data_IF_760328754947
#
_entry.id   IF_760328754947
#
_cell.length_a   1.000
_cell.length_b   1.000
_cell.length_c   1.000
_cell.angle_alpha   90.00
_cell.angle_beta   90.00
_cell.angle_gamma   90.00
#
_symmetry.space_group_name_H-M   'P 1'
#
loop_
_entity.id
_entity.type
_entity.pdbx_description
1 polymer ?
#
# COMPACT_ATOMS: atom_id res chain seq x y z
N UNK A 1 -32.12 31.90 3.85
CA UNK A 1 -32.87 30.79 3.15
C UNK A 1 -33.31 29.72 3.70
N UNK A 2 -34.49 28.91 4.31
CA UNK A 2 -34.65 28.04 5.08
C UNK A 2 -34.31 26.85 4.27
N UNK A 3 -33.90 25.79 5.59
CA UNK A 3 -33.14 24.31 5.67
C UNK A 3 -33.84 23.49 5.06
N UNK A 4 -34.20 22.71 3.73
CA UNK A 4 -34.76 21.26 3.62
C UNK A 4 -34.63 20.24 4.69
N UNK A 5 -33.95 20.53 5.47
CA UNK A 5 -33.72 19.15 5.86
C UNK A 5 -33.96 19.37 7.78
N UNK A 6 -33.91 20.88 8.27
CA UNK A 6 -34.55 21.33 9.09
C UNK A 6 -34.79 22.18 9.56
N UNK A 7 -35.52 23.12 8.81
CA UNK A 7 -36.28 24.17 9.03
C UNK A 7 -35.78 25.56 9.57
N UNK A 8 -34.27 25.14 9.98
CA UNK A 8 -33.52 26.36 10.47
C UNK A 8 -33.31 27.51 8.97
N UNK A 9 -32.72 28.79 9.44
CA UNK A 9 -32.72 30.14 8.44
C UNK A 9 -30.91 29.95 8.03
N UNK A 10 -30.71 29.89 6.78
CA UNK A 10 -29.60 30.03 6.37
C UNK A 10 -29.04 31.04 5.58
N UNK A 11 -27.98 31.53 6.13
CA UNK A 11 -27.81 32.63 5.66
C UNK A 11 -26.97 32.44 4.66
N UNK A 12 -27.47 34.29 3.79
CA UNK A 12 -26.55 33.95 2.31
C UNK A 12 -25.24 33.73 1.96
N UNK A 13 -24.88 32.32 0.84
CA UNK A 13 -23.80 32.30 0.94
C UNK A 13 -22.80 31.14 1.97
N UNK A 14 -23.48 30.94 2.79
CA UNK A 14 -23.15 29.58 3.46
C UNK A 14 -23.31 28.06 2.77
N UNK A 15 -22.35 27.52 2.67
CA UNK A 15 -21.80 26.32 2.48
C UNK A 15 -23.01 24.66 3.19
N UNK A 16 -23.08 25.37 4.45
CA UNK A 16 -23.63 23.96 5.25
C UNK A 16 -25.00 24.81 6.55
N UNK A 17 -25.60 24.24 6.73
CA UNK A 17 -26.96 24.79 7.76
C UNK A 17 -26.14 24.58 8.69
N UNK A 18 -25.61 25.99 9.77
CA UNK A 18 -25.30 26.04 10.82
C UNK A 18 -26.76 25.59 11.84
N UNK A 19 -28.03 24.97 11.83
CA UNK A 19 -28.45 24.55 12.90
C UNK A 19 -28.06 22.95 12.46
N UNK A 20 -27.90 22.26 11.59
CA UNK A 20 -27.75 20.65 11.09
C UNK A 20 -26.59 19.86 10.14
N UNK A 21 -25.56 20.87 10.17
CA UNK A 21 -24.81 20.49 9.15
C UNK A 21 -25.16 20.02 7.78
N UNK A 22 -26.39 20.27 7.07
CA UNK A 22 -26.65 19.53 5.71
C UNK A 22 -25.94 20.58 5.00
N UNK A 23 -25.17 19.91 4.16
CA UNK A 23 -24.57 21.03 2.88
C UNK A 23 -25.79 21.88 1.97
N UNK A 24 -25.90 22.77 1.55
CA UNK A 24 -26.79 23.71 1.09
C UNK A 24 -26.63 23.74 -0.82
N UNK A 25 -27.59 23.28 -1.65
CA UNK A 25 -27.27 23.46 -2.92
C UNK A 25 -27.64 24.99 -3.28
N UNK A 26 -26.43 25.19 -3.99
CA UNK A 26 -26.08 26.91 -4.13
C UNK A 26 -26.81 26.75 -5.78
N UNK A 27 -28.45 27.14 -6.20
CA UNK A 27 -28.85 27.13 -7.21
C UNK A 27 -28.27 28.55 -7.61
N UNK A 28 -27.58 28.57 -8.86
CA UNK A 28 -27.07 29.74 -9.32
C UNK A 28 -28.29 30.88 -9.52
N UNK A 29 -28.04 32.21 -8.82
CA UNK A 29 -28.50 33.19 -10.38
C UNK A 29 -27.25 34.28 -9.60
N UNK A 30 -26.99 34.91 -10.56
CA UNK A 30 -26.13 36.37 -10.86
C UNK A 30 -24.57 35.88 -9.81
N UNK A 31 -24.16 36.02 -11.15
CA UNK A 31 -22.53 36.75 -11.84
C UNK A 31 -21.53 37.07 -10.33
N UNK A 32 -20.25 37.26 -10.27
CA UNK A 32 -19.10 37.05 -11.68
C UNK A 32 -17.42 36.31 -11.25
N UNK A 33 -16.54 35.95 -12.19
CA UNK A 33 -15.25 35.89 -12.24
C UNK A 33 -14.50 35.08 -11.23
N UNK A 34 -13.74 34.15 -11.58
CA UNK A 34 -12.94 34.08 -12.27
C UNK A 34 -12.00 32.73 -12.81
N UNK A 35 -11.40 32.08 -13.95
CA UNK A 35 -10.46 30.87 -14.61
C UNK A 35 -9.83 30.59 -13.13
N UNK A 36 -9.80 29.22 -13.58
CA UNK A 36 -8.96 28.60 -13.93
C UNK A 36 -9.16 27.01 -14.40
N UNK A 37 -9.21 25.96 -15.52
CA UNK A 37 -9.44 24.74 -15.76
C UNK A 37 -8.96 23.83 -15.07
N UNK A 38 -9.52 22.67 -14.76
CA UNK A 38 -9.27 21.33 -15.03
C UNK A 38 -10.34 20.46 -15.02
N UNK A 39 -10.76 19.52 -15.95
CA UNK A 39 -9.84 19.21 -16.90
C UNK A 39 -10.11 17.74 -17.46
N UNK A 40 -11.65 16.71 -17.26
CA UNK A 40 -11.78 15.65 -18.46
C UNK A 40 -12.57 15.80 -19.26
N UNK A 41 -13.06 14.75 -20.19
CA UNK A 41 -13.85 14.86 -21.32
C UNK A 41 -14.68 14.00 -21.55
N UNK A 42 -15.90 14.01 -22.33
CA UNK A 42 -16.68 12.80 -22.35
C UNK A 42 -17.09 13.02 -24.25
N UNK A 43 -17.50 12.43 -24.67
CA UNK A 43 -17.69 12.12 -25.87
C UNK A 43 -19.59 12.31 -26.67
N UNK A 44 -19.32 12.60 -27.84
CA UNK A 44 -20.71 13.64 -28.35
C UNK A 44 -21.60 12.97 -28.64
N UNK A 45 -22.99 12.81 -28.32
CA UNK A 45 -24.37 13.24 -29.21
C UNK A 45 -24.37 13.54 -30.23
N UNK A 46 -24.30 12.89 -31.59
CA UNK A 46 -25.07 13.68 -32.76
C UNK A 46 -26.06 14.45 -33.03
N UNK A 47 -26.60 15.30 -33.49
CA UNK A 47 -28.07 15.53 -33.60
C UNK A 47 -28.73 16.04 -35.02
N UNK A 48 -29.55 15.38 -35.10
CA UNK A 48 -30.85 15.39 -36.66
C UNK A 48 -32.11 16.28 -36.63
N UNK A 49 -32.15 16.80 -37.49
CA UNK A 49 -33.33 17.52 -37.55
C UNK A 49 -34.62 16.97 -37.47
N UNK A 50 -35.43 17.69 -36.98
CA UNK A 50 -37.18 17.35 -36.68
C UNK A 50 -37.71 17.91 -38.12
N UNK A 51 -38.46 16.92 -38.29
CA UNK A 51 -40.40 17.54 -38.67
C UNK A 51 -41.33 17.45 -37.80
N UNK A 52 -42.66 18.37 -37.71
CA UNK A 52 -43.46 18.15 -36.89
C UNK A 52 -44.79 17.08 -37.66
N UNK A 53 -45.32 16.73 -36.77
CA UNK A 53 -46.70 16.07 -36.71
C UNK A 53 -47.49 16.34 -35.47
N UNK A 54 -48.74 16.29 -35.48
CA UNK A 54 -50.00 16.53 -34.31
C UNK A 54 -50.22 15.01 -33.30
N UNK A 55 -51.03 15.57 -32.23
CA UNK A 55 -51.92 14.86 -31.49
C UNK A 55 -52.85 13.63 -31.75
N UNK A 56 -52.83 12.92 -30.78
CA UNK A 56 -53.17 13.29 -30.06
C UNK A 56 -53.08 11.70 -28.52
N UNK A 57 -53.07 11.67 -27.55
CA UNK A 57 -53.45 11.03 -26.25
C UNK A 57 -52.99 9.36 -26.38
N UNK A 58 -51.94 8.72 -26.23
CA UNK A 58 -52.38 7.63 -24.76
C UNK A 58 -50.95 7.39 -24.41
N UNK A 59 -50.29 7.56 -22.82
CA UNK A 59 -49.02 7.24 -22.01
C UNK A 59 -49.14 7.49 -20.73
N UNK A 60 -49.90 6.24 -20.25
CA UNK A 60 -50.04 6.59 -18.34
C UNK A 60 -49.12 5.28 -17.79
N UNK A 61 -49.49 4.26 -18.53
CA UNK A 61 -49.28 3.01 -17.89
C UNK A 61 -47.90 2.57 -17.95
N UNK A 62 -46.86 3.05 -18.29
CA UNK A 62 -45.34 2.86 -18.37
C UNK A 62 -44.20 3.13 -17.09
N UNK A 63 -44.65 3.80 -16.30
CA UNK A 63 -43.45 4.91 -15.13
C UNK A 63 -43.95 4.47 -14.00
N UNK A 64 -44.34 3.30 -13.76
CA UNK A 64 -44.32 2.19 -11.93
C UNK A 64 -43.19 1.52 -11.90
N UNK A 65 -43.16 0.78 -13.25
CA UNK A 65 -42.27 -0.41 -13.20
C UNK A 65 -40.68 -0.18 -12.92
N UNK A 66 -39.87 1.25 -13.53
CA UNK A 66 -38.98 1.50 -13.37
C UNK A 66 -38.27 1.86 -11.66
N UNK A 67 -39.37 2.26 -10.84
CA UNK A 67 -39.17 2.61 -9.35
C UNK A 67 -38.93 1.44 -8.22
N UNK A 68 -39.16 0.36 -8.61
CA UNK A 68 -39.09 -0.77 -7.72
C UNK A 68 -37.79 -1.42 -7.86
N UNK A 69 -36.83 -1.02 -8.75
CA UNK A 69 -35.87 -2.09 -9.11
C UNK A 69 -34.44 -0.87 -8.43
N UNK A 70 -34.39 0.19 -7.91
CA UNK A 70 -33.41 1.32 -7.44
C UNK A 70 -33.51 0.96 -5.68
N UNK A 71 -34.48 0.47 -5.12
CA UNK A 71 -34.01 0.13 -3.46
C UNK A 71 -33.14 -1.04 -3.27
N UNK A 72 -33.38 -2.11 -4.51
CA UNK A 72 -32.70 -3.25 -3.65
C UNK A 72 -30.92 -2.91 -3.98
N UNK A 73 -30.09 -2.08 -4.76
CA UNK A 73 -28.96 -1.47 -4.93
C UNK A 73 -28.42 -0.57 -3.40
N UNK A 74 -29.61 -0.54 -2.80
CA UNK A 74 -29.49 0.59 -1.22
C UNK A 74 -29.01 -0.24 -0.09
N UNK A 75 -29.17 -1.37 -0.30
CA UNK A 75 -28.93 -2.49 0.71
C UNK A 75 -27.53 -3.41 0.91
N UNK A 76 -26.74 -2.75 -0.31
CA UNK A 76 -25.42 -3.58 -0.38
C UNK A 76 -24.37 -2.74 0.43
N UNK A 77 -24.39 -1.58 0.48
CA UNK A 77 -23.34 -0.39 0.50
C UNK A 77 -23.73 0.27 2.74
N UNK A 78 -24.48 -0.70 3.51
CA UNK A 78 -24.55 0.09 4.45
C UNK A 78 -23.31 -1.01 5.65
N UNK A 79 -22.52 -0.97 5.48
CA UNK A 79 -21.45 -1.73 5.74
C UNK A 79 -20.46 -1.05 5.77
N UNK A 80 -19.74 0.13 5.52
CA UNK A 80 -18.80 0.94 5.87
C UNK A 80 -19.14 1.70 6.25
N UNK A 81 -19.25 1.59 7.96
CA UNK A 81 -19.22 2.55 9.13
C UNK A 81 -18.14 3.96 8.78
N UNK A 82 -18.74 5.10 9.08
CA UNK A 82 -17.81 6.13 9.06
C UNK A 82 -16.92 6.28 10.41
N UNK A 83 -15.71 5.59 9.94
CA UNK A 83 -15.18 5.81 11.23
C UNK A 83 -14.52 7.28 11.54
N UNK A 84 -14.56 7.66 12.58
CA UNK A 84 -13.92 8.98 12.86
C UNK A 84 -12.52 8.74 12.80
N UNK A 85 -11.87 10.05 12.20
CA UNK A 85 -10.67 10.00 11.64
C UNK A 85 -10.00 9.10 11.30
N UNK A 86 -10.07 8.97 9.90
CA UNK A 86 -9.59 8.63 8.83
C UNK A 86 -8.23 8.85 9.41
N UNK A 87 -7.19 7.82 9.98
CA UNK A 87 -5.77 7.48 9.99
C UNK A 87 -5.11 7.94 8.68
N UNK A 88 -3.92 8.72 8.85
CA UNK A 88 -3.73 8.74 7.31
C UNK A 88 -2.60 7.23 7.52
N UNK A 89 -2.42 7.14 6.31
CA UNK A 89 -2.10 5.47 5.74
C UNK A 89 -1.20 5.63 4.54
N UNK A 90 -0.49 6.81 4.27
CA UNK A 90 0.80 7.10 3.73
C UNK A 90 1.91 6.03 4.02
N UNK A 91 2.59 5.29 5.23
CA UNK A 91 3.35 4.80 5.43
C UNK A 91 2.55 3.19 4.91
N UNK A 92 1.76 2.73 5.38
CA UNK A 92 0.80 1.61 4.99
C UNK A 92 0.78 1.51 3.68
N UNK A 93 0.51 2.44 2.49
CA UNK A 93 0.53 2.20 1.26
C UNK A 93 1.75 2.15 0.36
N UNK A 94 2.86 2.77 1.05
CA UNK A 94 4.34 2.66 0.66
C UNK A 94 4.63 1.42 1.13
N UNK A 95 4.22 0.66 1.90
CA UNK A 95 4.92 -0.35 2.51
C UNK A 95 4.42 -1.84 1.46
N UNK A 96 2.87 -2.02 0.93
CA UNK A 96 2.40 -2.71 0.32
C UNK A 96 2.44 -2.53 -1.25
N UNK A 97 2.31 -1.24 -1.77
CA UNK A 97 2.79 -1.47 -3.55
C UNK A 97 4.17 -1.04 -3.61
N UNK A 98 4.99 -0.61 -2.79
CA UNK A 98 6.32 -0.52 -2.82
C UNK A 98 7.63 -1.20 -2.06
N UNK A 99 7.77 -1.07 -1.04
CA UNK A 99 8.69 -1.60 -0.11
C UNK A 99 9.03 -3.40 -0.24
N UNK A 100 7.77 -3.82 0.10
CA UNK A 100 8.20 -5.00 0.32
C UNK A 100 7.91 -5.87 -1.35
N UNK A 101 7.46 -5.63 -2.25
CA UNK A 101 7.93 -5.45 -3.56
C UNK A 101 9.43 -5.61 -3.95
N UNK A 102 9.63 -4.18 -3.69
CA UNK A 102 11.19 -3.97 -3.73
C UNK A 102 11.97 -5.18 -2.89
N UNK A 103 11.67 -4.92 -1.72
CA UNK A 103 12.51 -5.77 -0.83
C UNK A 103 12.69 -7.39 -1.37
N UNK A 104 11.46 -7.83 -1.75
CA UNK A 104 11.19 -9.04 -2.34
C UNK A 104 12.62 -9.12 -3.61
N UNK A 105 12.28 -8.33 -4.85
CA UNK A 105 13.48 -8.56 -5.79
C UNK A 105 14.78 -8.14 -5.48
N UNK A 106 15.20 -7.17 -4.89
CA UNK A 106 16.44 -6.98 -3.71
C UNK A 106 16.67 -8.21 -2.50
N UNK A 107 16.00 -9.37 -2.54
CA UNK A 107 16.11 -10.44 -2.03
C UNK A 107 16.18 -11.67 -3.00
N UNK A 108 15.68 -11.51 -4.17
CA UNK A 108 16.09 -12.89 -4.94
C UNK A 108 17.21 -12.28 -5.92
N UNK A 109 17.72 -11.00 -5.95
CA UNK A 109 19.16 -10.33 -6.63
C UNK A 109 19.81 -10.78 -5.89
N UNK A 110 20.37 -10.59 -4.26
CA UNK A 110 20.94 -11.09 -3.64
C UNK A 110 21.12 -12.62 -3.49
N UNK A 111 20.39 -13.52 -3.51
CA UNK A 111 20.09 -14.66 -2.79
C UNK A 111 20.47 -15.20 -4.28
N UNK A 112 20.24 -14.89 -5.70
CA UNK A 112 20.64 -15.77 -7.19
C UNK A 112 22.39 -14.91 -6.86
N UNK A 113 22.85 -13.79 -6.81
CA UNK A 113 23.65 -13.73 -6.95
C UNK A 113 24.92 -14.58 -6.04
N UNK A 114 24.41 -14.80 -4.97
CA UNK A 114 25.12 -15.50 -3.37
C UNK A 114 25.41 -16.78 -4.06
N UNK A 115 24.16 -17.31 -4.54
CA UNK A 115 24.18 -19.09 -5.13
C UNK A 115 25.03 -19.20 -6.43
N UNK A 116 25.03 -18.20 -7.01
CA UNK A 116 26.15 -18.29 -8.10
C UNK A 116 27.65 -17.92 -7.93
N UNK A 117 27.92 -17.32 -6.79
CA UNK A 117 29.24 -16.40 -6.29
C UNK A 117 29.59 -15.48 -7.58
N UNK A 118 28.49 -14.82 -7.80
CA UNK A 118 28.53 -13.53 -8.57
C UNK A 118 28.89 -12.47 -7.88
N UNK A 119 29.23 -12.25 -6.13
CA UNK A 119 29.08 -11.27 -5.85
C UNK A 119 30.42 -11.37 -5.51
N UNK A 120 31.57 -12.38 -5.89
CA UNK A 120 33.25 -12.01 -5.93
C UNK A 120 33.37 -11.70 -6.75
N UNK A 121 34.26 -10.80 -6.75
CA UNK A 121 35.04 -9.80 -8.11
C UNK A 121 36.52 -10.23 -8.64
N UNK A 122 35.78 -12.00 -9.19
CA UNK A 122 36.83 -12.41 -10.25
C UNK A 122 36.31 -13.89 -10.79
N UNK A 123 37.31 -14.63 -10.21
CA UNK A 123 36.66 -16.25 -10.60
C UNK A 123 36.65 -17.06 -8.96
N UNK A 124 35.11 -17.15 -8.65
CA UNK A 124 34.29 -17.32 -7.49
C UNK A 124 34.69 -19.12 -7.32
N UNK A 125 35.22 -19.76 -7.55
CA UNK A 125 35.62 -21.01 -8.22
C UNK A 125 37.52 -21.15 -7.27
N UNK A 126 38.24 -19.89 -7.41
CA UNK A 126 39.66 -19.59 -6.57
C UNK A 126 39.51 -19.20 -5.65
N UNK A 127 37.94 -18.36 -5.28
CA UNK A 127 37.88 -18.01 -3.82
C UNK A 127 37.68 -19.12 -2.92
N UNK A 128 36.47 -20.04 -3.57
CA UNK A 128 36.00 -21.48 -3.07
C UNK A 128 37.16 -22.46 -2.81
N UNK A 129 37.89 -22.28 -3.56
CA UNK A 129 39.42 -23.50 -3.42
C UNK A 129 40.28 -22.59 -2.44
N UNK A 130 39.90 -21.31 -1.73
CA UNK A 130 41.07 -20.68 -0.84
C UNK A 130 40.28 -21.08 0.42
N UNK A 131 38.99 -20.63 0.73
CA UNK A 131 38.23 -21.02 1.69
C UNK A 131 37.53 -22.27 1.87
N UNK A 132 37.59 -23.39 2.85
CA UNK A 132 36.86 -24.22 2.94
C UNK A 132 35.49 -23.58 3.63
N UNK A 133 34.92 -24.50 3.37
CA UNK A 133 33.01 -23.94 3.52
C UNK A 133 32.26 -22.88 3.19
N UNK A 134 33.01 -22.08 2.45
CA UNK A 134 32.59 -20.90 1.80
C UNK A 134 31.46 -20.70 0.85
N UNK A 135 31.68 -21.61 0.06
CA UNK A 135 30.59 -22.20 -0.77
C UNK A 135 29.17 -22.62 -0.21
N UNK A 136 29.38 -23.59 0.96
CA UNK A 136 27.79 -24.13 1.33
C UNK A 136 27.67 -22.91 2.04
N UNK A 137 28.26 -22.02 2.81
CA UNK A 137 27.88 -20.68 3.46
C UNK A 137 27.13 -19.83 2.57
N UNK A 138 27.58 -19.17 1.20
CA UNK A 138 26.89 -18.34 0.26
C UNK A 138 25.80 -19.40 -0.33
N UNK A 139 25.52 -20.91 -0.71
CA UNK A 139 24.41 -21.52 -0.68
C UNK A 139 23.20 -21.21 -0.21
N UNK A 140 23.58 -21.50 1.58
CA UNK A 140 22.70 -21.19 2.59
C UNK A 140 22.08 -20.02 2.27
N UNK A 141 22.93 -18.86 2.49
CA UNK A 141 22.52 -17.71 2.46
C UNK A 141 21.80 -17.15 1.48
N UNK A 142 21.93 -17.68 0.58
CA UNK A 142 20.69 -17.06 -0.82
C UNK A 142 19.67 -17.93 -0.72
N UNK A 143 19.96 -19.31 -0.48
CA UNK A 143 18.08 -19.38 -0.35
C UNK A 143 17.27 -18.83 0.46
N UNK A 144 18.45 -18.84 1.85
CA UNK A 144 17.64 -17.97 3.19
C UNK A 144 17.21 -16.50 2.91
N UNK A 145 17.56 -15.90 1.39
CA UNK A 145 17.61 -14.62 0.97
C UNK A 145 15.60 -14.79 0.12
N UNK A 146 16.06 -16.16 -0.65
CA UNK A 146 14.97 -16.23 -1.53
C UNK A 146 13.63 -16.59 -0.20
N UNK A 147 13.66 -17.21 0.96
CA UNK A 147 12.80 -17.45 1.50
C UNK A 147 12.46 -16.01 2.12
N UNK A 148 13.12 -15.33 2.76
CA UNK A 148 12.57 -14.00 2.83
C UNK A 148 11.63 -13.32 1.68
N UNK A 149 12.15 -12.86 0.69
CA UNK A 149 11.73 -12.71 -0.54
C UNK A 149 10.45 -13.31 -0.81
N UNK A 150 10.16 -14.55 -0.64
CA UNK A 150 8.42 -15.34 0.07
C UNK A 150 7.87 -14.64 1.12
N UNK A 151 8.42 -14.94 1.94
CA UNK A 151 8.11 -14.22 3.33
C UNK A 151 7.47 -13.06 3.30
N UNK A 152 8.28 -12.10 2.42
CA UNK A 152 7.24 -10.67 2.28
C UNK A 152 6.39 -10.78 1.31
N UNK A 153 6.63 -11.38 0.08
CA UNK A 153 4.93 -11.20 -0.64
C UNK A 153 3.80 -11.65 0.16
N UNK A 154 4.08 -12.97 1.08
CA UNK A 154 3.33 -13.23 1.96
C UNK A 154 2.74 -12.29 3.14
N UNK A 155 3.83 -11.68 3.73
CA UNK A 155 3.53 -10.42 4.71
C UNK A 155 2.47 -9.50 3.68
N UNK A 156 2.92 -8.81 2.54
CA UNK A 156 2.23 -7.69 2.20
C UNK A 156 0.46 -8.00 1.71
N UNK A 157 0.67 -9.83 1.99
CA UNK A 157 -0.96 -10.24 1.20
C UNK A 157 -1.37 -10.27 2.58
N UNK A 158 -1.16 -10.41 3.56
CA UNK A 158 -1.62 -10.51 5.13
C UNK A 158 -1.80 -8.62 5.45
N UNK A 159 -1.17 -8.13 5.12
CA UNK A 159 -1.06 -6.62 5.11
C UNK A 159 -2.63 -6.25 4.33
N UNK A 160 -2.27 -6.09 3.13
CA UNK A 160 -3.38 -5.71 2.20
C UNK A 160 -4.62 -6.37 2.64
N UNK A 161 -4.47 -7.37 2.61
CA UNK A 161 -5.84 -8.33 3.71
C UNK A 161 -6.46 -7.69 4.65
N UNK A 162 -5.70 -6.68 5.72
CA UNK A 162 -6.12 -6.30 6.53
C UNK A 162 -6.27 -7.47 7.84
N UNK A 163 -5.28 -8.80 7.54
CA UNK A 163 -5.69 -9.93 8.57
C UNK A 163 -5.38 -9.36 9.99
N UNK A 164 -5.50 -10.05 11.11
CA UNK A 164 -4.86 -9.79 12.69
C UNK A 164 -3.49 -9.94 12.75
N UNK A 165 -3.09 -10.75 12.09
CA UNK A 165 -1.63 -11.10 12.47
C UNK A 165 -0.68 -10.68 11.36
N UNK A 166 -1.24 -9.56 10.13
CA UNK A 166 -0.38 -8.78 9.63
C UNK A 166 0.39 -7.98 9.96
N UNK A 167 -0.07 -7.04 10.89
CA UNK A 167 1.48 -6.79 11.64
C UNK A 167 2.24 -6.94 12.04
N UNK A 168 2.23 -8.96 12.67
CA UNK A 168 3.18 -9.43 13.44
C UNK A 168 3.91 -9.74 11.93
N UNK A 169 3.62 -10.45 11.18
CA UNK A 169 3.98 -10.53 10.28
C UNK A 169 5.27 -9.92 9.70
N UNK A 170 5.18 -8.22 9.32
CA UNK A 170 6.23 -7.89 9.17
C UNK A 170 7.19 -7.60 9.88
N UNK A 171 7.00 -7.21 11.30
CA UNK A 171 7.74 -7.48 12.51
C UNK A 171 8.84 -8.87 12.52
N UNK A 172 8.29 -9.86 12.34
CA UNK A 172 9.10 -11.06 12.16
C UNK A 172 9.69 -11.14 10.78
N UNK A 173 9.33 -10.96 9.75
CA UNK A 173 10.49 -10.28 8.46
C UNK A 173 11.42 -9.88 9.02
N UNK A 174 11.17 -8.80 9.76
CA UNK A 174 12.79 -7.64 9.67
C UNK A 174 13.26 -8.46 11.05
N UNK A 175 12.62 -8.97 12.19
CA UNK A 175 13.79 -9.91 13.26
C UNK A 175 14.46 -11.59 12.31
N UNK A 176 13.47 -11.77 11.51
CA UNK A 176 13.90 -12.69 10.63
C UNK A 176 15.65 -12.39 9.71
N UNK A 177 15.39 -11.01 9.56
CA UNK A 177 16.17 -10.74 8.65
C UNK A 177 17.65 -10.45 8.96
N UNK A 178 17.55 -9.73 10.55
CA UNK A 178 18.60 -9.46 11.54
C UNK A 178 19.63 -10.75 11.73
N UNK A 179 18.23 -11.51 11.97
CA UNK A 179 18.71 -13.51 12.38
C UNK A 179 19.79 -13.65 10.82
N UNK A 180 19.20 -13.59 10.25
CA UNK A 180 19.61 -13.80 9.01
C UNK A 180 21.00 -13.41 8.26
N UNK A 181 21.27 -11.99 8.56
CA UNK A 181 22.73 -11.49 8.66
C UNK A 181 23.58 -11.85 9.95
N UNK A 182 22.78 -11.93 10.85
CA UNK A 182 24.00 -12.49 12.12
C UNK A 182 24.36 -13.94 11.93
N UNK A 183 23.80 -14.52 11.29
CA UNK A 183 24.33 -16.19 10.64
C UNK A 183 24.72 -16.03 9.94
N UNK A 184 25.20 -14.99 9.17
CA UNK A 184 26.39 -14.36 7.80
C UNK A 184 27.35 -13.87 8.39
N UNK A 185 26.96 -13.47 9.69
CA UNK A 185 28.89 -12.75 10.19
C UNK A 185 29.46 -13.49 10.61
N UNK A 186 28.90 -14.29 12.06
CA UNK A 186 29.15 -15.41 12.06
C UNK A 186 29.85 -16.44 11.39
N UNK A 187 29.59 -16.88 10.38
CA UNK A 187 29.96 -17.83 9.03
C UNK A 187 31.27 -17.16 8.75
N UNK A 188 31.00 -16.46 8.77
CA UNK A 188 32.51 -15.94 7.96
C UNK A 188 33.47 -15.44 8.85
N UNK A 189 33.10 -15.26 9.97
CA UNK A 189 33.86 -15.04 11.00
C UNK A 189 34.54 -16.25 11.34
N UNK A 190 34.33 -17.92 11.34
CA UNK A 190 34.26 -19.10 11.60
C UNK A 190 35.43 -19.91 10.05
N UNK A 191 35.07 -19.34 8.95
CA UNK A 191 35.53 -19.65 8.26
C UNK A 191 36.85 -19.25 7.70
N UNK A 192 37.05 -17.25 7.64
CA UNK A 192 38.47 -16.23 7.09
C UNK A 192 38.91 -16.44 8.49
N UNK A 193 40.51 -16.66 8.01
CA UNK A 193 41.17 -16.18 9.19
C UNK A 193 41.48 -14.96 9.97
N UNK A 194 41.49 -14.39 10.75
CA UNK A 194 41.32 -12.81 11.17
C UNK A 194 42.79 -11.81 10.53
N UNK A 195 43.77 -12.29 9.38
CA UNK A 195 44.16 -11.43 8.31
C UNK A 195 43.67 -11.12 7.35
N UNK A 196 42.24 -11.90 7.21
CA UNK A 196 41.93 -11.34 5.76
C UNK A 196 40.72 -10.81 6.02
N UNK A 197 39.94 -10.64 7.33
CA UNK A 197 39.41 -9.56 8.59
C UNK A 197 39.79 -8.58 8.89
N UNK A 198 40.32 -7.70 8.63
CA UNK A 198 40.39 -6.57 9.71
C UNK A 198 38.88 -5.66 9.94
N UNK A 199 39.56 -5.78 11.36
CA UNK A 199 38.00 -5.21 12.17
C UNK A 199 37.64 -4.42 11.32
N UNK A 200 38.31 -3.41 11.01
CA UNK A 200 37.96 -1.98 10.04
C UNK A 200 36.87 -2.41 8.55
N UNK A 201 36.72 -4.20 8.01
CA UNK A 201 36.46 -4.60 6.67
C UNK A 201 35.75 -5.15 7.18
N UNK A 202 35.13 -5.39 8.30
CA UNK A 202 33.79 -5.95 8.76
C UNK A 202 32.83 -4.86 8.10
N UNK A 203 31.94 -5.70 7.15
CA UNK A 203 31.35 -4.16 6.34
C UNK A 203 30.84 -3.02 6.75
N UNK A 204 31.06 -1.72 6.53
CA UNK A 204 29.94 -1.07 6.60
C UNK A 204 28.83 -1.35 6.09
N UNK A 205 28.52 -1.83 5.02
CA UNK A 205 27.40 -2.42 4.42
C UNK A 205 26.48 -3.47 5.38
N UNK A 206 27.26 -4.64 5.57
CA UNK A 206 26.89 -5.72 6.73
C UNK A 206 26.24 -4.57 7.94
N UNK A 207 27.09 -3.91 8.60
CA UNK A 207 26.51 -2.92 9.82
C UNK A 207 25.31 -2.52 9.46
N UNK A 208 25.78 -1.71 8.52
CA UNK A 208 23.71 -1.02 7.63
C UNK A 208 22.79 -1.65 7.76
N UNK A 209 22.70 -3.03 7.18
CA UNK A 209 21.40 -4.01 6.66
C UNK A 209 21.29 -4.15 8.11
N UNK A 210 21.58 -4.63 9.00
CA UNK A 210 21.18 -5.14 10.44
C UNK A 210 20.86 -4.02 10.63
N UNK A 211 21.21 -2.88 11.03
CA UNK A 211 20.77 -1.39 11.42
C UNK A 211 19.58 -1.07 11.21
N UNK A 212 19.80 -0.95 9.45
CA UNK A 212 18.69 -0.72 8.89
C UNK A 212 17.20 -1.51 9.19
N UNK A 213 17.18 -2.73 9.09
CA UNK A 213 16.79 -4.13 9.56
C UNK A 213 15.65 -3.62 11.09
N UNK A 214 16.57 -3.11 12.09
CA UNK A 214 16.32 -3.24 13.28
C UNK A 214 15.57 -1.90 13.52
N UNK A 215 16.40 -0.90 12.66
CA UNK A 215 15.20 0.52 12.38
C UNK A 215 13.72 0.27 12.03
N UNK A 216 13.91 -0.14 10.78
CA UNK A 216 12.25 -0.77 10.15
C UNK A 216 11.32 -1.61 10.87
N UNK A 217 12.18 -2.46 11.79
CA UNK A 217 11.23 -3.12 12.70
C UNK A 217 10.06 -1.98 14.20
N UNK A 218 11.19 -1.03 14.48
CA UNK A 218 10.76 -0.19 15.28
C UNK A 218 9.93 0.87 14.67
N UNK A 219 10.04 1.25 13.44
CA UNK A 219 8.65 1.86 12.70
C UNK A 219 7.67 1.83 12.61
N UNK A 220 7.84 0.27 12.38
CA UNK A 220 6.92 -0.91 11.77
C UNK A 220 6.02 -0.87 13.09
N UNK A 221 6.39 -1.23 14.22
CA UNK A 221 6.37 -1.45 15.19
C UNK A 221 4.89 -0.26 16.05
N UNK A 222 5.60 1.28 15.92
CA UNK A 222 5.23 2.45 16.56
C UNK A 222 3.75 2.54 15.19
N UNK A 223 4.63 2.11 14.37
CA UNK A 223 3.44 2.81 12.93
C UNK A 223 1.93 2.01 13.36
N UNK A 224 2.46 0.51 13.71
CA UNK A 224 1.03 -0.79 13.42
C UNK A 224 0.34 -0.74 14.71
N UNK A 225 1.04 -0.44 15.97
CA UNK A 225 0.41 -0.93 17.26
C UNK A 225 -0.73 0.59 17.70
N UNK A 226 -0.51 1.67 16.83
CA UNK A 226 -1.74 2.77 16.54
C UNK A 226 -2.45 2.22 15.70
N UNK A 227 -2.23 1.40 14.96
CA UNK A 227 -3.43 1.26 14.03
C UNK A 227 -3.98 -0.53 13.93
N UNK A 228 -3.67 -1.36 14.85
CA UNK A 228 -4.31 -2.80 15.40
C UNK A 228 -5.53 -3.15 15.17
N UNK A 229 -6.48 -1.58 15.55
CA UNK A 229 -8.05 -2.33 15.31
C UNK A 229 -8.10 -2.02 13.76
N UNK A 230 -7.43 -2.03 12.74
CA UNK A 230 -7.80 -1.83 11.37
C UNK A 230 -7.72 -3.36 10.55
N UNK A 231 -6.88 -4.25 11.91
CA UNK A 231 -6.59 -5.54 11.34
C UNK A 231 -7.46 -6.37 11.96
N UNK A 232 -8.61 -6.68 11.14
CA UNK A 232 -9.44 -7.90 12.22
C UNK A 232 -9.96 -9.21 11.30
N UNK A 233 -9.46 -9.27 9.86
CA UNK A 233 -9.60 -10.72 9.38
C UNK A 233 -8.70 -12.24 9.96
#
# INVERSE_FOLDING_TARGET
MFCSKCGSNIEQGAAFCSGCGAPVARSNMQQQNEQTSYGYQQYGQQQYTQPNVQQPQQQQYAQQQYVQQSQQQQYAQQQYTQQPYAQPMGWFKFLIYFALFFGAVLNVANGAMMIAGAHYSGDADAVYRAFDGLKELDIIMGILSIVLAVYGIYTRVRLAGFYKNGPSTILTMYSLSVLVNLIYYIGLTSILPDRVISMSDIDLSASLSMLASAIMMFINKSYFDKRKHLFVK
#
